data_IF_523408143084
#
_entry.id   IF_523408143084
#
_cell.length_a   1.000
_cell.length_b   1.000
_cell.length_c   1.000
_cell.angle_alpha   90.00
_cell.angle_beta   90.00
_cell.angle_gamma   90.00
#
_symmetry.space_group_name_H-M   'P 1'
#
loop_
_entity.id
_entity.type
_entity.pdbx_description
1 polymer ?
#
# COMPACT_ATOMS: atom_id res chain seq x y z
N UNK A 1 2.27 -7.12 4.75
CA UNK A 1 1.14 -6.30 4.35
C UNK A 1 0.20 -7.19 2.42
N UNK A 2 -0.46 -7.25 2.64
CA UNK A 2 -1.54 -7.84 1.68
C UNK A 2 -2.16 -6.80 1.43
N UNK A 3 -2.37 -6.51 -0.27
CA UNK A 3 -3.56 -5.19 -0.94
C UNK A 3 -4.02 -6.32 -1.80
N UNK A 4 -5.54 -6.22 -2.14
CA UNK A 4 -6.63 -6.77 -2.78
C UNK A 4 -6.52 -5.80 -3.97
N UNK A 5 -6.15 -6.08 -4.92
CA UNK A 5 -5.41 -5.39 -6.06
C UNK A 5 -6.71 -5.32 -7.01
N UNK A 6 -7.45 -6.37 -7.20
CA UNK A 6 -8.74 -6.28 -8.21
C UNK A 6 -10.26 -7.16 -7.90
N UNK A 7 -11.18 -6.81 -8.23
CA UNK A 7 -12.28 -7.22 -8.00
C UNK A 7 -12.53 -8.37 -8.00
N UNK A 8 -11.68 -9.06 -9.13
CA UNK A 8 -11.45 -10.66 -9.34
C UNK A 8 -11.07 -11.51 -7.92
N UNK A 9 -10.50 -10.41 -7.31
CA UNK A 9 -10.14 -11.26 -5.87
C UNK A 9 -8.40 -11.46 -6.10
N UNK A 10 -7.52 -11.01 -7.22
CA UNK A 10 -6.40 -10.80 -6.54
C UNK A 10 -5.49 -10.17 -5.52
N UNK A 11 -4.96 -11.00 -4.64
CA UNK A 11 -4.17 -10.72 -3.61
C UNK A 11 -2.70 -9.94 -4.36
N UNK A 12 -2.28 -8.99 -3.74
CA UNK A 12 -0.80 -8.62 -3.83
C UNK A 12 -0.34 -8.79 -2.03
N UNK A 13 0.54 -9.69 -2.31
CA UNK A 13 1.65 -9.66 -0.99
C UNK A 13 2.31 -8.66 -0.91
N UNK A 14 3.36 -7.76 -0.25
CA UNK A 14 4.45 -6.95 -0.12
C UNK A 14 5.00 -7.34 1.18
N UNK A 15 6.23 -7.95 1.25
CA UNK A 15 6.84 -8.60 2.22
C UNK A 15 7.57 -7.34 2.75
N UNK A 16 8.45 -6.61 2.11
CA UNK A 16 9.28 -5.36 2.01
C UNK A 16 9.19 -4.21 1.60
N UNK A 17 9.68 -3.14 2.28
CA UNK A 17 9.36 -1.72 1.80
C UNK A 17 9.82 -1.65 0.37
N UNK A 18 10.89 -1.79 0.07
CA UNK A 18 11.22 -1.36 -1.18
C UNK A 18 10.17 -2.40 -2.63
N UNK A 19 9.77 -3.15 -1.97
CA UNK A 19 8.62 -3.88 -2.76
C UNK A 19 7.52 -3.07 -3.01
N UNK A 20 7.02 -2.44 -1.81
CA UNK A 20 5.78 -1.40 -2.00
C UNK A 20 6.37 -0.17 -2.83
N UNK A 21 7.43 0.23 -2.61
CA UNK A 21 7.65 1.35 -3.11
C UNK A 21 8.16 0.97 -4.76
N UNK A 22 8.45 0.02 -5.32
CA UNK A 22 8.36 -0.36 -6.44
C UNK A 22 7.41 0.15 -7.03
N UNK A 23 6.31 -0.77 -6.47
CA UNK A 23 4.68 -1.10 -7.47
C UNK A 23 4.20 0.61 -6.99
N UNK A 24 4.67 1.32 -6.10
CA UNK A 24 3.72 2.70 -6.01
C UNK A 24 4.51 3.37 -7.56
N UNK A 25 5.82 3.30 -7.69
CA UNK A 25 6.46 4.07 -8.63
C UNK A 25 6.08 3.41 -10.32
N UNK A 26 5.78 2.17 -10.34
CA UNK A 26 6.06 1.33 -12.04
C UNK A 26 4.45 0.74 -11.83
N UNK A 27 3.38 0.52 -10.90
CA UNK A 27 2.19 -0.61 -11.18
C UNK A 27 0.89 0.12 -10.61
N UNK A 28 1.45 1.53 -10.13
CA UNK A 28 0.40 1.99 -9.44
C UNK A 28 -0.60 2.50 -10.45
N UNK A 29 -2.06 2.16 -10.31
CA UNK A 29 -2.74 2.64 -11.39
C UNK A 29 -3.42 4.25 -11.06
N UNK A 30 -3.36 5.08 -9.79
CA UNK A 30 -3.57 5.98 -9.66
C UNK A 30 -2.53 7.33 -9.37
N UNK A 31 -2.29 8.14 -10.03
CA UNK A 31 -1.23 9.33 -9.63
C UNK A 31 -1.63 10.44 -8.81
N UNK A 32 -2.03 10.18 -7.96
CA UNK A 32 -2.74 10.72 -6.69
C UNK A 32 -1.70 11.41 -5.78
N UNK A 33 -2.00 12.45 -5.04
CA UNK A 33 -1.61 12.95 -3.82
C UNK A 33 -1.09 12.04 -2.94
N UNK A 34 -1.74 10.55 -2.21
CA UNK A 34 -1.92 9.74 -1.80
C UNK A 34 -0.53 8.96 -2.06
N UNK A 35 -0.50 8.70 -3.05
CA UNK A 35 1.05 7.79 -4.09
C UNK A 35 1.68 8.70 -3.29
N UNK A 36 2.04 9.79 -4.13
CA UNK A 36 2.80 10.95 -3.73
C UNK A 36 3.63 10.74 -2.03
N UNK A 37 2.48 11.08 -1.33
CA UNK A 37 2.74 11.17 0.10
C UNK A 37 3.80 9.56 0.66
N UNK A 38 2.99 8.35 -0.16
CA UNK A 38 3.44 6.71 0.75
C UNK A 38 4.82 7.02 0.03
N UNK A 39 5.01 6.90 -0.86
CA UNK A 39 6.50 7.13 -1.51
C UNK A 39 7.33 8.13 -0.81
N UNK A 40 7.17 8.89 -0.36
CA UNK A 40 8.20 10.02 0.56
C UNK A 40 8.25 9.56 1.71
N UNK A 41 7.33 9.07 2.78
CA UNK A 41 7.04 7.83 3.97
C UNK A 41 8.09 6.85 3.69
N UNK A 42 8.02 5.73 1.95
CA UNK A 42 8.87 4.70 2.23
C UNK A 42 10.24 5.03 1.85
N UNK A 43 10.69 5.84 1.13
CA UNK A 43 11.91 6.47 0.69
C UNK A 43 12.39 7.09 2.69
N UNK A 44 12.13 7.82 3.05
CA UNK A 44 12.31 8.30 4.62
C UNK A 44 12.64 7.16 5.30
N UNK A 45 12.05 5.85 5.35
CA UNK A 45 11.89 4.65 5.87
C UNK A 45 13.34 4.22 5.97
N UNK A 46 13.70 4.14 4.22
CA UNK A 46 14.69 3.08 4.05
C UNK A 46 15.39 3.48 4.14
N UNK A 47 15.74 4.92 4.34
CA UNK A 47 17.03 5.76 4.76
C UNK A 47 16.96 6.35 6.22
N UNK A 48 16.04 5.04 6.82
CA UNK A 48 16.21 5.63 8.25
C UNK A 48 15.89 6.86 9.14
N UNK A 49 15.34 7.49 8.05
CA UNK A 49 14.83 8.66 8.55
C UNK A 49 13.32 8.96 8.94
N UNK A 50 12.64 7.44 9.17
CA UNK A 50 11.23 7.36 9.87
C UNK A 50 11.26 6.39 9.76
N UNK A 51 10.01 6.19 10.76
CA UNK A 51 9.46 4.41 10.88
C UNK A 51 8.67 3.44 9.99
N UNK A 52 8.86 2.49 10.25
CA UNK A 52 8.19 1.42 8.89
C UNK A 52 6.76 1.88 9.29
N UNK A 53 6.19 1.69 11.00
CA UNK A 53 5.02 1.60 10.81
C UNK A 53 4.34 3.02 10.20
N UNK A 54 4.82 4.14 10.00
CA UNK A 54 4.44 5.64 9.14
C UNK A 54 4.49 5.39 7.74
N UNK A 55 5.16 5.06 7.09
CA UNK A 55 5.39 4.43 5.91
C UNK A 55 4.47 2.98 5.24
N UNK A 56 4.14 1.98 6.10
CA UNK A 56 3.11 1.20 5.99
C UNK A 56 1.60 2.20 6.34
N UNK A 57 1.35 2.84 7.24
CA UNK A 57 -0.05 3.40 7.00
C UNK A 57 -0.39 4.40 5.92
N UNK A 58 0.63 5.45 5.50
CA UNK A 58 1.08 6.05 4.14
C UNK A 58 0.63 5.41 3.39
N UNK A 59 1.12 4.14 2.99
CA UNK A 59 1.27 3.00 2.04
C UNK A 59 -0.60 2.53 2.23
N UNK A 60 -0.93 2.12 3.10
CA UNK A 60 -2.38 1.69 3.50
C UNK A 60 -2.85 3.16 2.63
N UNK A 61 -3.23 4.17 2.88
CA UNK A 61 -4.07 5.15 2.75
C UNK A 61 -4.15 5.67 0.92
N UNK A 62 -2.92 5.57 0.29
CA UNK A 62 -2.54 5.38 -0.80
C UNK A 62 -3.48 4.18 -1.35
N UNK A 63 -3.47 3.12 -0.83
CA UNK A 63 -4.33 1.60 -1.54
C UNK A 63 -5.72 1.82 -1.43
N UNK A 64 -6.19 2.70 -0.38
CA UNK A 64 -7.64 3.03 -0.03
C UNK A 64 -8.01 3.89 -1.03
N UNK A 65 -7.17 4.79 -1.56
CA UNK A 65 -7.71 6.24 -2.36
C UNK A 65 -7.84 5.43 -3.90
N UNK A 66 -6.59 4.98 -4.40
CA UNK A 66 -6.77 3.94 -5.45
C UNK A 66 -7.61 2.75 -5.74
N UNK A 67 -8.88 2.76 -4.80
CA UNK A 67 -9.70 1.81 -4.56
C UNK A 67 -9.18 0.29 -4.16
N UNK A 68 -8.27 -0.08 -3.75
CA UNK A 68 -7.57 -1.26 -3.21
C UNK A 68 -8.23 -1.13 -1.49
N UNK A 69 -8.34 -2.43 -1.07
CA UNK A 69 -8.98 -3.01 -0.02
C UNK A 69 -7.94 -3.53 0.87
N UNK A 70 -7.35 -3.82 1.80
CA UNK A 70 -6.07 -4.13 2.52
C UNK A 70 -6.69 -6.00 2.83
N UNK A 71 -5.98 -6.86 2.85
CA UNK A 71 -6.56 -7.87 3.14
C UNK A 71 -7.59 -8.33 4.61
N UNK A 72 -6.72 -7.98 5.43
CA UNK A 72 -7.35 -7.73 6.55
C UNK A 72 -8.91 -6.81 7.15
N UNK A 73 -9.46 -6.09 6.60
CA UNK A 73 -10.60 -5.89 5.91
C UNK A 73 -11.36 -6.52 5.33
N UNK A 74 -10.89 -7.09 4.19
CA UNK A 74 -11.38 -8.04 3.17
C UNK A 74 -11.98 -9.21 3.61
N UNK A 75 -11.58 -9.97 4.63
CA UNK A 75 -11.33 -11.44 5.39
C UNK A 75 -12.74 -10.57 6.30
N UNK A 76 -12.93 -9.76 7.18
CA UNK A 76 -14.31 -9.13 7.88
C UNK A 76 -15.53 -8.82 7.54
N UNK A 77 -15.47 -8.34 6.08
CA UNK A 77 -16.21 -7.89 5.13
C UNK A 77 -16.84 -9.22 4.51
N UNK A 78 -16.50 -10.26 4.37
CA UNK A 78 -16.49 -11.72 3.53
C UNK A 78 -17.80 -12.08 4.96
N UNK A 79 -17.00 -11.82 6.50
CA UNK A 79 -17.38 -12.98 7.33
C UNK A 79 -18.99 -12.03 8.29
N UNK A 80 -19.52 -11.15 7.19
CA UNK A 80 -20.54 -10.04 8.06
C UNK A 80 -21.97 -10.49 6.98
#
# INVERSE_FOLDING_TARGET
MSLVISPEGDVQRFSTIEQAQYWLRKKWPVADEARHNALGRLEAAMDCLGSVGEARTAFLRAARTAGFVPQGRAEQLCAA
#
